data_IF_909879963739
#
_entry.id   IF_909879963739
#
_cell.length_a   1.000
_cell.length_b   1.000
_cell.length_c   1.000
_cell.angle_alpha   90.00
_cell.angle_beta   90.00
_cell.angle_gamma   90.00
#
_symmetry.space_group_name_H-M   'P 1'
#
loop_
_entity.id
_entity.type
_entity.pdbx_description
1 polymer ?
#
# COMPACT_ATOMS: atom_id res chain seq x y z
N UNK A 1 -3.69 -7.83 5.74
CA UNK A 1 -3.59 -6.81 4.72
C UNK A 1 -4.81 -5.83 4.12
N UNK A 2 -4.60 -4.86 3.65
CA UNK A 2 -6.36 -4.10 3.46
C UNK A 2 -5.84 -4.01 1.42
N UNK A 3 -6.84 -3.90 1.01
CA UNK A 3 -6.88 -3.78 -0.52
C UNK A 3 -7.87 -2.78 -0.91
N UNK A 4 -7.43 -2.49 -2.14
CA UNK A 4 -8.83 -1.68 -2.60
C UNK A 4 -8.68 -1.80 -4.27
N UNK A 5 -9.58 -1.50 -5.06
CA UNK A 5 -9.54 -1.70 -6.21
C UNK A 5 -8.54 -0.39 -6.69
N UNK A 6 -8.44 0.99 -6.22
CA UNK A 6 -7.50 1.54 -6.83
C UNK A 6 -5.84 0.90 -7.04
N UNK A 7 -5.84 0.67 -5.61
CA UNK A 7 -4.45 0.19 -5.25
C UNK A 7 -3.87 -0.99 -6.28
N UNK A 8 -4.94 -2.06 -6.27
CA UNK A 8 -4.30 -2.91 -7.36
C UNK A 8 -4.09 -2.42 -8.94
N UNK A 9 -4.84 -1.66 -9.34
CA UNK A 9 -4.77 -1.05 -10.54
C UNK A 9 -3.30 0.02 -10.48
N UNK A 10 -3.07 0.41 -9.53
CA UNK A 10 -1.67 1.08 -9.59
C UNK A 10 -0.55 0.40 -9.29
N UNK A 11 -0.83 -1.08 -9.06
CA UNK A 11 0.40 -1.87 -8.59
C UNK A 11 0.63 -2.64 -10.25
N UNK A 12 -0.71 -3.35 -11.01
CA UNK A 12 -0.50 -3.72 -11.50
C UNK A 12 0.33 -2.95 -12.61
N UNK A 13 -0.23 -1.83 -13.02
CA UNK A 13 0.39 -0.62 -14.44
C UNK A 13 2.52 -0.30 -13.77
N UNK A 14 2.08 -0.11 -12.18
CA UNK A 14 3.96 -0.01 -12.03
C UNK A 14 4.82 -1.53 -12.52
N UNK A 15 3.89 -2.29 -11.79
CA UNK A 15 4.71 -3.22 -12.09
C UNK A 15 5.06 -3.93 -13.51
N UNK A 16 4.07 -3.84 -14.24
CA UNK A 16 4.20 -3.98 -15.68
C UNK A 16 4.78 -2.78 -16.36
N UNK A 17 4.93 -1.92 -16.11
CA UNK A 17 5.87 -0.90 -16.61
C UNK A 17 7.12 -1.01 -15.85
N UNK A 18 7.58 -1.68 -14.35
CA UNK A 18 9.10 -1.69 -14.04
C UNK A 18 9.35 -2.89 -14.27
N UNK A 19 9.10 -4.08 -15.14
CA UNK A 19 9.16 -5.30 -15.09
C UNK A 19 10.70 -6.06 -14.96
N UNK A 20 11.12 -6.85 -14.38
CA UNK A 20 12.12 -7.02 -14.76
C UNK A 20 12.42 -8.22 -15.92
N UNK A 21 13.45 -8.45 -16.88
CA UNK A 21 14.05 -9.13 -17.74
C UNK A 21 13.30 -10.66 -17.36
N UNK A 22 12.44 -11.44 -18.10
CA UNK A 22 11.57 -12.63 -17.59
C UNK A 22 10.37 -12.77 -17.09
N UNK A 23 10.09 -11.62 -16.21
CA UNK A 23 8.81 -11.30 -16.36
C UNK A 23 7.83 -11.20 -16.96
N UNK A 24 6.91 -12.16 -17.18
CA UNK A 24 5.56 -11.25 -17.92
C UNK A 24 4.68 -10.94 -17.69
N UNK A 25 3.56 -9.88 -18.20
CA UNK A 25 2.35 -9.86 -17.81
C UNK A 25 1.30 -10.52 -16.93
N UNK A 26 1.48 -11.92 -17.21
CA UNK A 26 0.71 -13.12 -16.87
C UNK A 26 1.57 -13.43 -15.56
N UNK A 27 2.36 -12.91 -15.24
CA UNK A 27 3.16 -13.49 -13.76
C UNK A 27 2.67 -12.41 -13.50
N UNK A 28 2.78 -10.70 -13.32
CA UNK A 28 1.78 -9.60 -12.71
C UNK A 28 1.24 -10.12 -11.76
N UNK A 29 0.05 -10.51 -13.33
CA UNK A 29 -1.85 -10.58 -12.94
C UNK A 29 -1.56 -11.92 -11.99
N UNK A 30 -1.13 -12.76 -12.12
CA UNK A 30 -0.63 -13.82 -11.02
C UNK A 30 -0.29 -13.66 -10.26
N UNK A 31 0.34 -12.48 -9.45
CA UNK A 31 1.16 -12.41 -8.43
C UNK A 31 0.16 -11.44 -7.96
N UNK A 32 -0.53 -10.44 -8.52
CA UNK A 32 -1.92 -9.80 -8.21
C UNK A 32 -3.18 -10.34 -7.66
N UNK A 33 -3.45 -11.35 -8.65
CA UNK A 33 -4.52 -11.98 -8.34
C UNK A 33 -4.30 -13.10 -6.73
N UNK A 34 -2.94 -13.44 -6.81
CA UNK A 34 -2.57 -13.94 -5.50
C UNK A 34 -2.69 -13.13 -4.11
N UNK A 35 -2.41 -11.93 -4.32
CA UNK A 35 -2.60 -10.33 -3.21
C UNK A 35 -4.10 -10.21 -3.21
N UNK A 36 -4.59 -10.51 -4.09
CA UNK A 36 -6.46 -10.13 -3.87
C UNK A 36 -6.94 -11.17 -3.16
N UNK A 37 -5.99 -12.38 -3.20
CA UNK A 37 -6.74 -13.58 -2.37
C UNK A 37 -6.40 -13.61 -1.48
N UNK A 38 -5.17 -12.76 -0.73
CA UNK A 38 -4.92 -13.24 0.60
C UNK A 38 -5.19 -11.91 1.18
N UNK A 39 -5.33 -10.81 0.38
CA UNK A 39 -5.87 -9.53 0.92
C UNK A 39 -7.23 -9.73 1.56
N UNK A 40 -8.09 -8.82 2.40
CA UNK A 40 -9.09 -7.98 2.54
C UNK A 40 -9.53 -6.30 1.92
N UNK A 41 -10.67 -7.15 1.10
CA UNK A 41 -10.80 -5.54 0.34
C UNK A 41 -11.39 -5.21 1.63
N UNK A 42 -11.35 -3.61 1.13
CA UNK A 42 -12.13 -2.73 1.63
C UNK A 42 -12.70 -1.09 0.85
N UNK A 43 -13.51 -1.21 0.68
CA UNK A 43 -14.19 0.25 -0.26
C UNK A 43 -13.96 1.15 0.55
N UNK A 44 -13.42 2.31 -0.25
CA UNK A 44 -12.79 3.64 -0.29
C UNK A 44 -13.53 4.37 -0.73
N UNK A 45 -14.43 5.18 0.38
CA UNK A 45 -15.18 6.61 0.54
C UNK A 45 -14.99 7.56 -0.05
N UNK A 46 -13.31 7.81 0.61
CA UNK A 46 -13.20 9.22 1.10
C UNK A 46 -12.91 9.84 -0.12
N UNK A 47 -12.49 11.31 0.12
CA UNK A 47 -12.35 12.11 -1.08
C UNK A 47 -12.18 13.81 -0.50
N UNK A 48 -10.54 13.36 0.34
CA UNK A 48 -10.06 13.98 1.11
C UNK A 48 -8.60 14.93 0.81
N UNK A 49 -8.13 14.36 -0.06
CA UNK A 49 -7.25 14.69 -1.56
C UNK A 49 -6.61 16.14 -1.46
N UNK A 50 -5.94 16.81 -2.36
CA UNK A 50 -4.41 16.60 -1.19
C UNK A 50 -4.78 16.37 -0.31
N UNK A 51 -3.65 15.17 0.63
CA UNK A 51 -3.24 15.59 1.89
C UNK A 51 -1.35 15.06 1.65
N UNK A 52 -1.16 13.94 1.25
CA UNK A 52 0.39 13.21 1.35
C UNK A 52 1.00 14.69 0.48
N UNK A 53 2.49 13.83 0.74
CA UNK A 53 3.11 15.09 -0.13
C UNK A 53 2.89 14.60 -1.66
N UNK A 54 2.60 13.62 -1.94
CA UNK A 54 2.62 12.96 -2.98
C UNK A 54 0.82 12.42 -3.36
N UNK A 55 0.66 13.62 -4.42
CA UNK A 55 -1.20 13.00 -4.36
C UNK A 55 -1.63 11.78 -4.60
N UNK A 56 -0.46 10.59 -5.54
CA UNK A 56 -0.43 9.76 -5.78
C UNK A 56 -0.60 8.69 -4.55
N UNK A 57 -0.15 8.97 -3.60
CA UNK A 57 0.36 8.31 -2.53
C UNK A 57 -1.26 8.51 -1.22
N UNK A 58 -1.87 9.27 -1.85
CA UNK A 58 -2.77 9.52 -1.04
C UNK A 58 -4.01 8.12 -0.59
N UNK A 59 -4.02 7.50 -1.95
CA UNK A 59 -5.24 6.67 -2.01
C UNK A 59 -4.80 5.63 -1.19
N UNK A 60 -3.17 5.52 -0.69
CA UNK A 60 -2.88 4.14 0.23
C UNK A 60 -3.06 4.69 1.50
N UNK A 61 -3.21 6.21 2.05
CA UNK A 61 -3.72 6.95 3.29
C UNK A 61 -4.99 6.79 3.35
N UNK A 62 -5.97 6.75 2.36
CA UNK A 62 -7.38 6.86 2.51
C UNK A 62 -7.73 5.35 3.17
N UNK A 63 -7.32 4.33 1.83
CA UNK A 63 -7.11 2.96 2.64
C UNK A 63 -6.76 2.32 4.07
N UNK A 64 -5.26 2.63 4.22
CA UNK A 64 -5.23 2.84 5.62
C UNK A 64 -6.37 3.72 6.93
N UNK A 65 -6.96 4.15 6.36
CA UNK A 65 -8.23 4.93 7.49
C UNK A 65 -9.49 4.00 6.99
N UNK A 66 -9.93 3.97 5.85
CA UNK A 66 -11.07 2.79 5.68
C UNK A 66 -11.02 1.87 6.54
N UNK A 67 -9.79 1.27 5.80
CA UNK A 67 -9.83 -0.46 6.70
C UNK A 67 -9.34 -0.45 8.28
N UNK A 68 -9.04 0.70 8.76
CA UNK A 68 -8.71 0.86 10.45
C UNK A 68 -7.64 0.47 10.51
N UNK A 69 -6.31 0.26 9.38
CA UNK A 69 -4.68 -0.18 9.89
C UNK A 69 -4.28 0.74 10.74
N UNK A 70 -2.97 -0.31 11.09
CA UNK A 70 -2.37 0.25 12.46
C UNK A 70 -1.44 1.41 11.66
N UNK A 71 -0.98 0.86 10.47
CA UNK A 71 0.03 1.59 10.04
C UNK A 71 0.29 1.14 8.36
N UNK A 72 0.92 2.16 7.49
CA UNK A 72 1.25 2.07 6.07
C UNK A 72 2.90 1.57 6.42
N UNK A 73 2.96 0.38 6.13
CA UNK A 73 4.33 0.04 5.54
C UNK A 73 4.85 0.15 4.52
N UNK A 74 6.13 1.16 4.78
CA UNK A 74 6.69 1.84 2.85
C UNK A 74 8.27 1.73 3.30
N UNK A 75 9.15 2.15 2.24
CA UNK A 75 10.52 2.65 1.80
C UNK A 75 10.14 4.17 1.99
N UNK A 76 9.10 4.52 1.17
CA UNK A 76 8.80 6.23 1.14
C UNK A 76 8.22 6.92 2.67
N UNK A 77 8.98 6.40 3.49
CA UNK A 77 8.31 6.95 4.47
C UNK A 77 8.41 9.00 4.48
N UNK A 78 8.95 9.13 4.14
CA UNK A 78 9.20 10.80 3.70
C UNK A 78 7.81 11.97 3.34
N UNK A 79 7.37 10.79 2.03
CA UNK A 79 5.62 11.47 1.51
C UNK A 79 4.75 10.63 1.89
N UNK A 80 4.52 10.04 3.05
CA UNK A 80 3.67 9.89 4.11
C UNK A 80 3.88 10.78 5.23
N UNK A 81 4.40 11.76 5.26
CA UNK A 81 4.60 12.48 6.24
C UNK A 81 3.21 13.25 6.90
N UNK A 82 2.72 12.98 7.75
CA UNK A 82 0.98 13.78 8.15
C UNK A 82 -0.12 12.55 8.21
N UNK A 83 0.33 11.10 8.01
CA UNK A 83 -0.76 10.07 7.79
C UNK A 83 -1.17 10.29 9.77
N UNK A 84 -0.10 10.44 10.69
CA UNK A 84 0.06 10.32 11.91
C UNK A 84 -1.46 11.07 12.41
N UNK A 85 -1.87 12.10 11.61
CA UNK A 85 -2.89 12.95 11.93
C UNK A 85 -4.42 12.41 12.28
N UNK A 86 -4.36 10.84 11.20
CA UNK A 86 -5.82 10.09 10.98
C UNK A 86 -5.06 8.76 11.69
N UNK A 87 -4.37 8.81 12.48
CA UNK A 87 -4.01 8.01 14.30
C UNK A 87 -3.00 6.54 12.94
N UNK A 88 -2.65 6.51 11.78
CA UNK A 88 -2.10 5.66 10.79
C UNK A 88 -0.45 6.10 11.34
N UNK A 89 0.27 5.08 12.01
CA UNK A 89 1.78 5.29 12.20
C UNK A 89 2.30 4.94 10.35
N UNK A 90 3.84 5.20 10.39
CA UNK A 90 4.65 4.85 9.02
C UNK A 90 5.32 4.43 9.80
N UNK A 91 5.73 3.03 8.86
CA UNK A 91 6.88 2.24 9.36
C UNK A 91 7.71 1.66 8.02
N UNK A 92 9.04 1.66 8.36
CA UNK A 92 9.61 0.74 7.16
C UNK A 92 9.57 -0.80 7.17
N UNK A 93 9.85 -1.91 5.98
CA UNK A 93 9.71 -3.18 6.15
C UNK A 93 10.51 -3.53 7.38
N UNK A 94 11.66 -3.09 7.62
CA UNK A 94 12.28 -3.53 8.76
C UNK A 94 11.67 -3.04 10.12
N UNK A 95 10.74 -1.91 10.37
CA UNK A 95 10.21 -1.84 11.78
C UNK A 95 9.29 -2.91 11.78
N UNK A 96 8.43 -3.08 10.29
CA UNK A 96 7.33 -4.25 10.56
C UNK A 96 7.75 -5.41 11.07
N UNK A 97 9.05 -5.50 10.75
CA UNK A 97 9.52 -7.24 11.32
C UNK A 97 10.36 -7.03 12.47
N UNK A 98 10.43 -5.63 13.49
CA UNK A 98 11.15 -5.58 14.65
C UNK A 98 9.61 -5.79 15.36
N UNK A 99 8.71 -5.19 14.90
CA UNK A 99 7.11 -5.03 15.67
C UNK A 99 6.42 -6.30 15.77
N UNK A 100 6.58 -7.32 14.69
CA UNK A 100 6.25 -8.76 14.96
C UNK A 100 6.81 -9.68 15.24
N UNK A 101 8.16 -9.18 15.69
CA UNK A 101 8.98 -9.87 16.63
C UNK A 101 10.32 -10.87 15.91
N UNK A 102 10.10 -10.26 14.54
CA UNK A 102 10.65 -11.53 13.43
C UNK A 102 12.15 -10.69 13.02
N UNK A 103 12.48 -9.75 14.23
CA UNK A 103 13.93 -9.24 13.70
C UNK A 103 14.36 -8.30 15.15
N UNK A 104 15.34 -9.08 15.65
CA UNK A 104 16.16 -8.44 17.08
C UNK A 104 16.48 -7.05 16.50
#
# INVERSE_FOLDING_TARGET
MAISVPLVLEYEEALVAQRAAGITELDVRTAMDYLCGAGREQEVFFLWRPTLRDPDDDMVLELAVAAGCAAVVTYNVRDFRGAERFGIEVWTPVDLLRKVGLLS
#
